data_IF_815001598695
#
_entry.id   IF_815001598695
#
_cell.length_a   1.000
_cell.length_b   1.000
_cell.length_c   1.000
_cell.angle_alpha   90.00
_cell.angle_beta   90.00
_cell.angle_gamma   90.00
#
_symmetry.space_group_name_H-M   'P 1'
#
loop_
_entity.id
_entity.type
_entity.pdbx_description
1 polymer ?
#
# COMPACT_ATOMS: atom_id res chain seq x y z
N UNK A 1 -4.15 25.34 5.72
CA UNK A 1 -4.73 25.11 4.36
C UNK A 1 -6.17 25.14 4.46
N UNK A 2 -6.54 26.69 3.27
CA UNK A 2 -7.86 26.70 3.04
C UNK A 2 -8.84 25.29 2.57
N UNK A 3 -9.93 25.30 2.73
CA UNK A 3 -10.70 23.88 2.19
C UNK A 3 -10.76 23.57 0.56
N UNK A 4 -10.83 23.34 -0.09
CA UNK A 4 -11.08 23.15 -1.55
C UNK A 4 -12.64 23.40 -1.59
N UNK A 5 -12.88 24.16 -2.46
CA UNK A 5 -14.00 24.70 -2.64
C UNK A 5 -14.12 24.03 -4.49
N UNK A 6 -15.52 24.25 -4.54
CA UNK A 6 -16.07 24.37 -6.57
C UNK A 6 -16.11 25.84 -6.75
N UNK A 7 -15.37 25.71 -7.68
CA UNK A 7 -15.03 26.86 -8.64
C UNK A 7 -16.11 27.38 -9.63
N UNK A 8 -16.74 28.45 -10.07
CA UNK A 8 -17.76 28.39 -10.98
C UNK A 8 -17.57 27.82 -12.15
N UNK A 9 -16.58 26.67 -12.78
CA UNK A 9 -16.94 25.53 -13.64
C UNK A 9 -17.55 24.77 -12.71
N UNK A 10 -18.08 24.23 -12.09
CA UNK A 10 -18.07 23.23 -10.90
C UNK A 10 -17.33 22.25 -10.74
N UNK A 11 -16.00 22.39 -10.87
CA UNK A 11 -14.66 21.31 -11.11
C UNK A 11 -14.28 21.93 -9.54
N UNK A 12 -13.54 21.12 -8.88
CA UNK A 12 -12.70 21.12 -7.79
C UNK A 12 -11.11 21.34 -8.85
N UNK A 13 -10.23 22.47 -8.45
CA UNK A 13 -8.91 22.73 -8.52
C UNK A 13 -8.39 22.39 -7.55
N UNK A 14 -7.48 21.15 -7.51
CA UNK A 14 -5.70 21.11 -6.37
C UNK A 14 -4.78 20.63 -7.01
N UNK A 15 -3.91 21.39 -6.80
CA UNK A 15 -2.57 21.28 -7.69
C UNK A 15 -2.40 21.64 -9.06
N UNK A 16 -3.26 22.22 -9.38
CA UNK A 16 -3.54 22.78 -10.96
C UNK A 16 -3.56 21.54 -11.47
N UNK A 17 -4.53 20.64 -11.10
CA UNK A 17 -5.66 19.38 -11.80
C UNK A 17 -7.14 19.91 -11.64
N UNK A 18 -7.76 19.50 -12.20
CA UNK A 18 -9.30 19.27 -12.77
C UNK A 18 -10.03 18.24 -12.06
N UNK A 19 -10.97 18.28 -11.15
CA UNK A 19 -11.74 16.80 -10.67
C UNK A 19 -13.12 17.21 -10.71
N UNK A 20 -14.31 16.62 -10.85
CA UNK A 20 -15.33 16.34 -10.55
C UNK A 20 -15.96 16.45 -9.27
N UNK A 21 -15.20 15.60 -8.25
CA UNK A 21 -15.35 15.34 -7.17
C UNK A 21 -14.13 15.85 -6.14
N UNK A 22 -14.40 15.67 -4.70
CA UNK A 22 -13.29 16.04 -3.97
C UNK A 22 -12.97 14.71 -3.41
N UNK A 23 -14.01 13.82 -2.68
CA UNK A 23 -14.07 12.79 -2.22
C UNK A 23 -15.02 11.83 -3.21
N UNK A 24 -13.99 10.72 -3.53
CA UNK A 24 -14.59 9.63 -4.51
C UNK A 24 -14.99 8.46 -3.34
N UNK A 25 -15.78 7.87 -3.76
CA UNK A 25 -16.41 6.47 -2.79
C UNK A 25 -15.28 5.40 -3.27
N UNK A 26 -14.60 5.24 -4.12
CA UNK A 26 -13.15 4.42 -4.47
C UNK A 26 -12.03 4.33 -4.73
N UNK A 27 -11.53 3.66 -4.66
CA UNK A 27 -9.84 4.12 -5.75
C UNK A 27 -9.91 4.19 -6.59
N UNK A 28 -10.80 3.47 -7.36
CA UNK A 28 -11.03 3.72 -9.07
C UNK A 28 -10.97 4.70 -9.78
N UNK A 29 -11.95 5.54 -8.93
CA UNK A 29 -12.32 7.02 -9.22
C UNK A 29 -11.15 7.84 -9.01
N UNK A 30 -10.36 7.40 -8.00
CA UNK A 30 -9.37 8.62 -7.92
C UNK A 30 -8.52 8.06 -8.70
N UNK A 31 -7.68 7.07 -9.01
CA UNK A 31 -7.05 6.42 -10.43
C UNK A 31 -6.66 6.97 -11.54
N UNK A 32 -8.55 7.16 -12.52
CA UNK A 32 -8.93 7.48 -13.19
C UNK A 32 -8.83 8.80 -13.44
N UNK A 33 -8.55 10.01 -12.33
CA UNK A 33 -8.53 11.32 -12.11
C UNK A 33 -9.80 12.11 -11.73
N UNK A 34 -11.18 11.24 -11.58
CA UNK A 34 -12.77 11.63 -11.46
C UNK A 34 -12.35 12.17 -10.23
N UNK A 35 -12.00 11.60 -9.27
CA UNK A 35 -11.99 12.41 -7.81
C UNK A 35 -10.65 12.52 -7.17
N UNK A 36 -10.04 13.85 -6.28
CA UNK A 36 -8.73 14.21 -6.02
C UNK A 36 -8.90 13.43 -4.85
N UNK A 37 -9.04 12.47 -3.95
CA UNK A 37 -8.79 11.55 -2.78
C UNK A 37 -10.09 11.05 -2.31
N UNK A 38 -9.53 9.75 -1.54
CA UNK A 38 -10.60 8.96 -1.08
C UNK A 38 -11.13 8.76 0.35
N UNK A 39 -12.00 8.51 1.13
CA UNK A 39 -12.81 8.86 2.16
C UNK A 39 -11.92 8.81 2.81
N UNK A 40 -10.50 8.08 2.92
CA UNK A 40 -9.83 7.57 4.09
C UNK A 40 -8.09 8.61 3.42
N UNK A 41 -8.60 9.77 2.87
CA UNK A 41 -7.37 11.06 2.45
C UNK A 41 -6.47 9.85 1.22
N UNK A 42 -6.26 9.14 0.80
CA UNK A 42 -5.41 8.65 0.04
C UNK A 42 -5.60 9.34 -1.16
N UNK A 43 -4.72 10.01 -2.09
CA UNK A 43 -4.34 10.28 -3.36
C UNK A 43 -4.47 9.17 -4.44
N UNK A 44 -4.03 10.27 -5.94
CA UNK A 44 -3.55 8.57 -6.96
C UNK A 44 -2.38 8.62 -6.54
N UNK A 45 -1.13 9.47 -5.97
CA UNK A 45 0.45 9.19 -5.90
C UNK A 45 0.39 8.24 -4.66
N UNK A 46 -0.83 7.63 -3.60
CA UNK A 46 -0.64 7.13 -2.58
C UNK A 46 -0.98 5.59 -3.23
N UNK A 47 -1.57 5.66 -4.20
CA UNK A 47 -2.34 4.24 -4.94
C UNK A 47 -1.18 3.51 -6.19
N UNK A 48 -1.23 2.27 -5.70
CA UNK A 48 -0.63 1.33 -6.38
C UNK A 48 -1.14 0.12 -7.45
N UNK A 49 -1.19 -0.07 -8.83
CA UNK A 49 -1.66 -0.74 -9.39
C UNK A 49 -0.85 -2.46 -9.20
N UNK A 50 -1.43 -3.32 -8.87
CA UNK A 50 -0.65 -4.26 -8.41
C UNK A 50 0.02 -5.35 -9.20
N UNK A 51 -0.05 -6.69 -9.20
CA UNK A 51 0.20 -7.40 -10.73
C UNK A 51 -1.03 -8.26 -10.71
N UNK A 52 -1.97 -8.23 -9.75
CA UNK A 52 -3.40 -8.95 -9.72
C UNK A 52 -4.93 -7.54 -10.58
N UNK A 53 -3.84 -6.65 -11.17
CA UNK A 53 -4.47 -5.50 -11.67
C UNK A 53 -5.60 -4.48 -11.00
N UNK A 54 -5.34 -5.04 -9.36
CA UNK A 54 -6.02 -3.95 -8.30
C UNK A 54 -5.27 -3.33 -7.92
N UNK A 55 -6.51 -2.31 -7.49
CA UNK A 55 -5.83 -0.31 -7.11
C UNK A 55 -5.78 -0.78 -5.57
N UNK A 56 -4.26 -0.78 -4.85
CA UNK A 56 -4.11 -1.12 -3.30
C UNK A 56 -3.50 0.54 -3.12
N UNK A 57 -3.22 0.48 -1.49
CA UNK A 57 -2.29 1.18 -1.10
C UNK A 57 -0.74 1.19 -1.10
N UNK A 58 -0.06 1.92 -1.82
CA UNK A 58 1.08 1.73 -1.64
C UNK A 58 1.88 1.71 -0.49
N UNK A 59 2.08 2.42 0.63
CA UNK A 59 2.47 1.92 1.71
C UNK A 59 2.12 0.44 2.28
N UNK A 60 0.90 0.06 2.12
CA UNK A 60 0.29 -1.15 2.68
C UNK A 60 1.17 -2.27 1.51
N UNK A 61 1.35 -1.84 0.47
CA UNK A 61 2.06 -2.83 -0.31
C UNK A 61 3.62 -3.23 -0.15
N UNK A 62 4.66 -1.84 -0.03
CA UNK A 62 5.45 -1.12 0.66
C UNK A 62 5.93 -2.78 1.65
N UNK A 63 4.40 -1.86 2.44
CA UNK A 63 4.85 -2.56 4.07
C UNK A 63 5.16 -4.43 3.87
N UNK A 64 3.97 -4.58 3.04
CA UNK A 64 4.20 -6.24 3.07
C UNK A 64 5.29 -7.03 2.21
N UNK A 65 6.00 -6.36 1.68
CA UNK A 65 7.10 -6.42 1.01
C UNK A 65 8.26 -6.50 2.35
N UNK A 66 8.29 -5.52 3.03
CA UNK A 66 9.28 -5.36 3.83
C UNK A 66 9.20 -6.45 5.32
N UNK A 67 7.71 -6.81 5.75
CA UNK A 67 7.56 -7.83 7.01
C UNK A 67 7.80 -9.49 5.91
N UNK A 68 7.53 -9.77 4.46
CA UNK A 68 7.22 -10.88 4.36
C UNK A 68 9.28 -11.40 4.08
N UNK A 69 10.05 -10.17 3.70
CA UNK A 69 11.51 -10.00 3.50
C UNK A 69 12.00 -10.47 4.85
N UNK A 70 11.34 -10.06 6.11
CA UNK A 70 11.81 -9.90 7.55
C UNK A 70 11.50 -10.77 8.27
N UNK A 71 9.94 -11.69 8.07
CA UNK A 71 9.57 -13.05 8.46
C UNK A 71 10.34 -14.08 7.34
N UNK A 72 10.89 -13.70 6.32
CA UNK A 72 11.51 -14.71 5.49
C UNK A 72 13.16 -14.84 6.52
N UNK A 73 13.87 -13.78 6.90
CA UNK A 73 15.03 -13.70 7.73
C UNK A 73 14.80 -14.30 8.73
N UNK A 74 13.67 -13.84 9.52
CA UNK A 74 13.72 -14.75 10.80
C UNK A 74 13.67 -16.39 11.23
N UNK A 75 12.58 -16.47 9.99
CA UNK A 75 12.21 -18.29 9.79
C UNK A 75 13.54 -18.67 8.92
N UNK A 76 14.37 -17.42 8.48
CA UNK A 76 15.47 -18.68 7.88
C UNK A 76 15.80 -19.78 9.05
N UNK A 77 16.28 -19.40 10.08
CA UNK A 77 17.05 -19.70 11.23
C UNK A 77 16.10 -20.59 12.04
N UNK A 78 14.78 -20.73 11.80
CA UNK A 78 13.85 -21.95 12.76
C UNK A 78 12.93 -22.17 11.86
N UNK A 79 12.71 -23.62 12.16
CA UNK A 79 11.45 -24.56 11.61
C UNK A 79 10.61 -24.84 12.53
N UNK A 80 9.49 -25.19 11.94
CA UNK A 80 8.58 -26.20 12.73
C UNK A 80 8.76 -28.21 12.65
N UNK A 81 9.16 -28.66 13.71
CA UNK A 81 9.29 -30.04 13.67
C UNK A 81 7.87 -31.02 13.82
N UNK A 82 7.43 -31.76 13.00
CA UNK A 82 6.38 -32.18 13.72
C UNK A 82 6.81 -33.85 14.99
N UNK A 83 5.72 -33.55 16.18
CA UNK A 83 5.54 -34.04 17.46
C UNK A 83 6.98 -33.02 18.12
N UNK A 84 7.34 -31.72 18.19
CA UNK A 84 8.09 -31.20 19.09
C UNK A 84 7.28 -29.68 19.37
N UNK A 85 6.78 -28.98 20.32
CA UNK A 85 6.30 -27.89 20.47
C UNK A 85 7.27 -26.96 20.19
N UNK A 86 6.90 -25.97 19.84
CA UNK A 86 7.56 -24.19 19.87
C UNK A 86 8.75 -24.49 18.52
N UNK A 87 9.28 -23.38 18.44
CA UNK A 87 10.33 -22.45 17.18
C UNK A 87 11.43 -23.51 17.41
N UNK A 88 12.30 -24.77 16.43
CA UNK A 88 13.43 -25.51 16.14
C UNK A 88 14.70 -24.52 15.62
N UNK A 89 15.59 -24.28 15.97
CA UNK A 89 16.60 -23.54 15.23
C UNK A 89 17.24 -24.51 14.64
N UNK A 90 17.12 -24.35 13.04
CA UNK A 90 17.83 -25.00 11.78
C UNK A 90 19.55 -24.99 12.08
N UNK A 91 20.63 -25.99 11.80
CA UNK A 91 21.71 -25.78 11.71
C UNK A 91 21.85 -25.43 10.60
N UNK A 92 22.29 -24.08 10.71
CA UNK A 92 22.75 -23.48 9.41
C UNK A 92 24.86 -24.16 9.90
N UNK A 93 25.16 -24.38 8.46
CA UNK A 93 26.96 -24.23 8.39
C UNK A 93 27.41 -22.94 8.80
N UNK A 94 28.16 -22.36 9.56
CA UNK A 94 28.56 -20.88 9.28
C UNK A 94 29.61 -21.36 8.12
N UNK A 95 28.90 -20.64 6.88
CA UNK A 95 30.29 -20.04 6.00
C UNK A 95 31.04 -19.39 6.45
N UNK A 96 32.47 -19.64 6.76
CA UNK A 96 33.72 -18.84 7.17
C UNK A 96 34.01 -17.47 6.38
N UNK A 97 33.95 -16.60 6.20
CA UNK A 97 34.17 -15.85 5.48
C UNK A 97 35.66 -15.69 4.88
#
# INVERSE_FOLDING_TARGET
MKRPVRHEDGLYHVNGKKYKTLIGSSRKQVWNGTAYKTPGGLTKDDLFLNKRQRIVSLKKHRLSKKEHKQNKRLFAQYTAKKGKFGAIKKNTRKNRK
#
